data_IF_128613386032
#
_entry.id   IF_128613386032
#
_cell.length_a   1.000
_cell.length_b   1.000
_cell.length_c   1.000
_cell.angle_alpha   90.00
_cell.angle_beta   90.00
_cell.angle_gamma   90.00
#
_symmetry.space_group_name_H-M   'P 1'
#
loop_
_entity.id
_entity.type
_entity.pdbx_description
1 polymer ?
#
# COMPACT_ATOMS: atom_id res chain seq x y z
N UNK A 1 -5.57 -6.19 6.72
CA UNK A 1 -5.41 -5.11 5.51
C UNK A 1 -6.05 -3.90 5.05
N UNK A 2 -6.25 -2.84 5.15
CA UNK A 2 -6.98 -2.00 4.98
C UNK A 2 -6.89 -1.63 3.01
N UNK A 3 -8.22 -1.63 2.34
CA UNK A 3 -8.47 -1.22 0.76
C UNK A 3 -8.97 -0.14 0.64
N UNK A 4 -9.48 0.44 -0.47
CA UNK A 4 -9.79 1.78 -0.77
C UNK A 4 -10.73 1.61 -1.98
N UNK A 5 -10.78 0.20 -2.40
CA UNK A 5 -11.64 0.05 -3.67
C UNK A 5 -12.11 -1.08 -3.74
N UNK A 6 -13.53 -1.03 -4.66
CA UNK A 6 -13.86 -2.64 -4.85
C UNK A 6 -12.75 -3.53 -5.26
N UNK A 7 -11.88 -2.89 -6.16
CA UNK A 7 -10.84 -3.88 -6.75
C UNK A 7 -10.22 -4.75 -5.66
N UNK A 8 -9.17 -3.19 -4.98
CA UNK A 8 -8.85 -3.65 -4.08
C UNK A 8 -9.33 -4.95 -2.46
N UNK A 9 -10.63 -4.44 -2.55
CA UNK A 9 -11.17 -5.23 -1.67
C UNK A 9 -11.51 -6.85 -2.11
N UNK A 10 -11.55 -7.08 -3.27
CA UNK A 10 -11.74 -8.76 -4.50
C UNK A 10 -10.17 -8.77 -4.22
N UNK A 11 -9.44 -8.14 -4.69
CA UNK A 11 -8.01 -8.74 -4.54
C UNK A 11 -7.42 -9.56 -3.25
N UNK A 12 -7.74 -8.34 -2.25
CA UNK A 12 -7.35 -8.80 -0.82
C UNK A 12 -8.21 -9.87 -0.36
N UNK A 13 -9.48 -10.34 -0.84
CA UNK A 13 -10.26 -11.41 -0.76
C UNK A 13 -9.89 -12.49 -1.19
N UNK A 14 -9.11 -12.55 -2.60
CA UNK A 14 -8.53 -13.67 -3.42
C UNK A 14 -6.87 -14.26 -2.68
N UNK A 15 -6.43 -12.71 -2.17
CA UNK A 15 -5.14 -13.03 -0.97
C UNK A 15 -5.38 -13.79 0.26
N UNK A 16 -6.08 -13.00 1.08
CA UNK A 16 -6.80 -14.36 1.91
C UNK A 16 -6.87 -15.63 1.63
N UNK A 17 -7.99 -16.03 0.98
CA UNK A 17 -8.14 -17.23 0.42
C UNK A 17 -6.85 -18.33 -0.11
N UNK A 18 -6.33 -17.74 -0.96
CA UNK A 18 -4.95 -18.51 -1.47
C UNK A 18 -3.93 -18.27 -0.07
N UNK A 19 -3.44 -17.28 0.81
CA UNK A 19 -2.84 -17.69 1.76
C UNK A 19 -3.65 -18.61 2.66
N UNK A 20 -4.87 -18.93 2.84
CA UNK A 20 -5.46 -19.59 3.91
C UNK A 20 -4.86 -21.71 2.55
N UNK A 21 -5.17 -21.47 1.30
CA UNK A 21 -4.79 -22.58 0.87
C UNK A 21 -3.54 -23.35 0.81
N UNK A 22 -2.15 -22.24 0.74
CA UNK A 22 -0.95 -21.88 0.53
C UNK A 22 -0.01 -22.48 1.40
N UNK A 23 -0.69 -22.07 2.61
CA UNK A 23 0.35 -21.58 4.12
C UNK A 23 -0.51 -22.45 5.06
N UNK A 24 0.17 -23.66 5.27
CA UNK A 24 -0.62 -24.47 6.70
C UNK A 24 -0.03 -23.20 7.73
N UNK A 25 -1.03 -23.34 9.04
CA UNK A 25 -0.63 -22.49 9.97
C UNK A 25 0.21 -21.30 9.87
N UNK A 26 -0.04 -20.06 8.64
CA UNK A 26 0.49 -18.76 7.85
C UNK A 26 0.02 -18.01 8.52
N UNK A 27 0.20 -17.00 8.25
CA UNK A 27 -0.53 -15.56 9.05
C UNK A 27 -2.07 -15.10 8.18
N UNK A 28 -3.00 -15.20 9.39
CA UNK A 28 -3.96 -14.85 8.66
C UNK A 28 -4.65 -13.71 8.40
N UNK A 29 -4.91 -13.36 7.02
CA UNK A 29 -5.23 -11.90 6.85
C UNK A 29 -7.04 -11.80 6.63
N UNK A 30 -7.10 -10.56 7.52
CA UNK A 30 -8.79 -9.89 6.73
C UNK A 30 -8.36 -9.33 6.05
N UNK A 31 -9.65 -8.16 5.53
CA UNK A 31 -9.96 -7.38 4.54
C UNK A 31 -10.22 -6.39 5.45
N UNK A 32 -10.84 -4.95 4.84
CA UNK A 32 -11.09 -3.69 5.85
C UNK A 32 -11.29 -3.08 4.97
N UNK A 33 -12.34 -2.79 4.03
CA UNK A 33 -12.77 -0.83 2.83
C UNK A 33 -13.03 -0.32 4.28
N UNK A 34 -12.44 0.68 3.15
CA UNK A 34 -12.71 2.14 3.34
C UNK A 34 -12.60 3.11 2.34
N UNK A 35 -13.34 4.04 2.90
CA UNK A 35 -13.41 5.55 1.16
C UNK A 35 -12.25 5.54 0.86
N UNK A 36 -10.68 5.82 1.38
CA UNK A 36 -9.62 6.78 1.11
C UNK A 36 -8.04 6.16 1.81
N UNK A 37 -7.26 6.66 1.36
CA UNK A 37 -5.84 6.08 2.02
C UNK A 37 -6.18 7.06 3.76
N UNK A 38 -6.47 8.37 3.40
CA UNK A 38 -6.74 9.11 4.47
C UNK A 38 -7.64 7.69 5.89
N UNK A 39 -8.78 7.32 5.80
CA UNK A 39 -9.35 6.65 6.12
C UNK A 39 -8.96 5.09 6.96
N UNK A 40 -7.81 4.51 5.48
CA UNK A 40 -7.25 3.61 6.17
C UNK A 40 -6.04 3.83 7.22
N UNK A 41 -5.62 5.06 7.26
CA UNK A 41 -4.58 5.96 7.90
C UNK A 41 -5.17 5.92 9.77
N UNK A 42 -6.54 6.67 9.68
CA UNK A 42 -7.28 6.79 10.54
C UNK A 42 -7.58 5.33 11.52
N UNK A 43 -8.05 4.36 10.67
CA UNK A 43 -8.57 3.30 11.05
C UNK A 43 -7.58 2.19 11.73
N UNK A 44 -6.25 2.79 11.48
CA UNK A 44 -5.14 1.84 11.94
C UNK A 44 -4.38 2.12 13.43
N UNK A 45 -4.39 4.26 13.49
CA UNK A 45 -4.60 4.80 14.70
C UNK A 45 -5.83 4.11 15.44
N UNK A 46 -7.06 3.99 15.14
CA UNK A 46 -8.56 3.54 15.36
C UNK A 46 -8.20 2.13 16.03
N UNK A 47 -7.18 1.17 15.71
CA UNK A 47 -7.39 -0.47 15.69
C UNK A 47 -8.24 -1.07 14.48
N UNK A 48 -8.97 -0.25 14.52
CA UNK A 48 -10.24 -1.03 13.64
C UNK A 48 -9.42 -1.44 12.52
N UNK A 49 -8.19 -1.53 11.84
CA UNK A 49 -6.98 -2.54 10.75
C UNK A 49 -5.61 -2.50 10.88
N UNK A 50 -5.05 -3.40 10.45
CA UNK A 50 -3.58 -3.39 11.20
C UNK A 50 -2.27 -2.77 9.89
N UNK A 51 -3.12 -2.64 8.29
CA UNK A 51 -1.84 -2.22 7.73
C UNK A 51 -2.18 -1.37 6.60
N UNK A 52 -1.65 -1.30 5.79
CA UNK A 52 -2.24 -0.23 4.29
C UNK A 52 -0.70 0.20 3.67
N UNK A 53 -0.86 -0.45 2.26
CA UNK A 53 0.38 0.24 1.91
C UNK A 53 0.17 1.76 1.15
N UNK A 54 1.07 2.58 0.76
CA UNK A 54 1.23 4.16 1.01
C UNK A 54 2.22 4.61 -0.29
N UNK A 55 1.79 6.01 -0.77
CA UNK A 55 2.87 6.51 -1.29
C UNK A 55 3.66 7.17 -0.43
N UNK A 56 5.23 7.69 -0.85
CA UNK A 56 5.54 8.35 0.65
C UNK A 56 5.28 9.60 0.33
N UNK A 57 4.24 10.05 0.01
CA UNK A 57 3.80 11.43 0.47
C UNK A 57 2.61 11.30 1.44
N UNK A 58 1.75 10.03 1.45
CA UNK A 58 1.09 10.18 2.22
C UNK A 58 1.75 8.88 3.45
N UNK A 59 2.85 8.47 3.72
CA UNK A 59 3.65 7.89 4.50
C UNK A 59 3.79 9.27 5.17
N UNK A 60 4.38 10.33 5.12
CA UNK A 60 4.62 11.29 5.69
C UNK A 60 3.22 12.04 6.77
N UNK A 61 2.40 12.36 5.90
CA UNK A 61 1.08 12.40 6.70
C UNK A 61 0.72 11.59 7.74
N UNK A 62 0.74 10.51 7.22
CA UNK A 62 0.27 9.01 8.36
C UNK A 62 1.33 9.13 9.52
N UNK A 63 2.50 9.66 9.13
CA UNK A 63 3.77 9.75 10.67
C UNK A 63 3.13 10.95 11.52
N UNK A 64 2.46 11.87 11.10
CA UNK A 64 2.02 13.00 11.83
C UNK A 64 1.29 12.87 12.52
N UNK A 65 0.92 13.86 14.18
CA UNK A 65 0.18 13.26 15.04
C UNK A 65 -1.14 14.50 13.84
N UNK A 66 -2.38 13.09 14.87
CA UNK A 66 -2.40 12.47 15.80
C UNK A 66 -1.91 10.26 15.45
N UNK A 67 -2.01 10.66 14.33
CA UNK A 67 -1.95 9.19 13.48
C UNK A 67 -0.56 8.32 13.61
N UNK A 68 0.64 8.75 14.01
CA UNK A 68 1.83 8.69 14.66
C UNK A 68 2.49 7.34 14.07
N UNK A 69 2.01 6.97 12.74
CA UNK A 69 2.33 5.48 11.65
C UNK A 69 3.70 5.51 11.56
N UNK A 70 4.15 4.24 11.43
CA UNK A 70 5.71 4.21 10.86
C UNK A 70 5.87 2.98 9.51
N UNK A 71 6.76 3.28 8.96
CA UNK A 71 6.54 2.84 7.72
C UNK A 71 7.95 1.22 8.20
N UNK A 72 6.81 0.21 8.17
CA UNK A 72 7.56 -0.81 8.70
C UNK A 72 7.62 -1.91 7.47
N UNK A 73 7.85 -1.89 6.18
CA UNK A 73 8.12 -2.94 5.07
C UNK A 73 7.58 -1.52 3.90
N UNK A 74 8.67 -1.90 3.12
CA UNK A 74 9.09 -1.09 1.80
C UNK A 74 8.96 -1.63 0.43
N UNK A 75 7.92 -1.33 -0.52
CA UNK A 75 8.38 -2.22 -1.71
C UNK A 75 9.26 -2.18 -2.25
N UNK A 76 9.84 -3.16 -3.11
CA UNK A 76 11.07 -2.59 -3.60
C UNK A 76 10.93 -3.06 -5.08
N UNK A 77 11.55 -2.54 -5.92
CA UNK A 77 11.67 -2.69 -7.69
C UNK A 77 13.07 -2.85 -8.27
N UNK A 78 12.75 -3.16 -9.63
CA UNK A 78 13.77 -3.85 -10.67
C UNK A 78 14.07 -5.22 -10.20
N UNK A 79 15.27 -5.74 -10.27
CA UNK A 79 15.86 -6.96 -10.51
C UNK A 79 15.82 -7.58 -8.98
N UNK A 80 15.28 -8.59 -8.82
CA UNK A 80 15.49 -9.97 -7.62
C UNK A 80 17.20 -9.23 -7.16
N UNK A 81 18.09 -9.46 -7.74
CA UNK A 81 19.14 -9.54 -7.39
C UNK A 81 19.77 -8.25 -7.41
N UNK A 82 19.07 -7.13 -8.08
CA UNK A 82 19.68 -5.49 -7.63
C UNK A 82 18.05 -5.12 -7.08
N UNK A 83 17.50 -4.96 -5.94
CA UNK A 83 16.22 -4.60 -5.14
C UNK A 83 16.67 -3.14 -5.39
N UNK A 84 15.44 -1.94 -5.74
CA UNK A 84 15.35 -0.84 -5.52
C UNK A 84 14.75 -0.72 -4.34
N UNK A 85 14.58 -0.29 -3.51
CA UNK A 85 13.46 0.85 -2.73
C UNK A 85 13.07 2.17 -2.83
N UNK A 86 13.59 2.40 -4.16
CA UNK A 86 13.24 3.94 -4.60
C UNK A 86 12.64 3.90 -5.92
N UNK A 87 11.87 4.67 -6.70
CA UNK A 87 11.81 4.78 -7.82
C UNK A 87 11.73 6.46 -8.26
N UNK A 88 12.12 6.53 -9.43
CA UNK A 88 12.06 7.90 -10.24
C UNK A 88 11.19 8.91 -10.89
N UNK A 89 10.79 10.07 -10.02
CA UNK A 89 10.01 10.85 -10.68
C UNK A 89 10.40 11.59 -11.99
N UNK A 90 9.68 11.32 -13.02
CA UNK A 90 9.89 11.80 -14.52
C UNK A 90 8.56 12.52 -14.87
N UNK A 91 9.38 13.43 -16.09
CA UNK A 91 7.94 13.99 -16.47
C UNK A 91 8.61 13.18 -18.18
N UNK A 92 7.07 12.24 -18.68
CA UNK A 92 7.21 12.27 -20.34
C UNK A 92 6.64 12.71 -21.08
N UNK A 93 7.01 12.82 -21.90
CA UNK A 93 6.40 14.17 -23.06
C UNK A 93 6.60 13.37 -24.55
N UNK A 94 5.74 13.37 -25.32
CA UNK A 94 5.96 12.77 -26.97
C UNK A 94 7.15 13.37 -27.51
N UNK A 95 7.50 12.73 -28.15
CA UNK A 95 8.88 13.38 -29.34
C UNK A 95 8.13 13.97 -30.51
N UNK A 96 8.68 15.26 -30.29
CA UNK A 96 8.18 16.40 -31.42
C UNK A 96 7.25 17.06 -30.78
N UNK A 97 6.55 17.66 -29.51
CA UNK A 97 5.98 18.16 -28.32
C UNK A 97 6.28 19.72 -28.80
N UNK A 98 7.50 20.01 -29.16
CA UNK A 98 7.96 21.32 -29.17
C UNK A 98 7.43 22.63 -28.22
N UNK A 99 7.24 22.07 -26.80
CA UNK A 99 7.33 22.93 -25.65
C UNK A 99 8.29 23.31 -25.12
N UNK A 100 8.80 24.91 -25.28
CA UNK A 100 9.83 24.96 -25.11
C UNK A 100 9.21 26.47 -23.82
#
# INVERSE_FOLDING_TARGET
WCTISNQEANKCSSFRENMSKAVKNGPLVSCVKKSSYLDCIKAIRDKEADAVTLDAGLVFEAGLAPYNLKPVVAEFYGQKDNPQTHYYAVAVVKKGSNFQ
#
